data_IF_682600639495
#
_entry.id   IF_682600639495
#
_cell.length_a   1.000
_cell.length_b   1.000
_cell.length_c   1.000
_cell.angle_alpha   90.00
_cell.angle_beta   90.00
_cell.angle_gamma   90.00
#
_symmetry.space_group_name_H-M   'P 1'
#
loop_
_entity.id
_entity.type
_entity.pdbx_description
1 polymer ?
#
# COMPACT_ATOMS: atom_id res chain seq x y z
N UNK A 1 -9.08 7.33 -11.74
CA UNK A 1 -10.28 6.17 -11.96
C UNK A 1 -10.42 6.28 -10.05
N UNK A 2 -11.27 5.78 -9.67
CA UNK A 2 -12.28 5.72 -8.40
C UNK A 2 -11.92 3.81 -8.26
N UNK A 3 -11.08 3.71 -7.36
CA UNK A 3 -11.44 1.88 -6.97
C UNK A 3 -11.59 2.03 -5.53
N UNK A 4 -12.46 0.50 -5.87
CA UNK A 4 -12.97 -0.19 -4.18
C UNK A 4 -12.77 -1.36 -4.00
N UNK A 5 -11.71 -1.82 -2.94
CA UNK A 5 -11.41 -3.18 -2.71
C UNK A 5 -11.82 -3.64 -1.19
N UNK A 6 -12.40 -4.66 -1.55
CA UNK A 6 -13.12 -5.68 -0.54
C UNK A 6 -12.36 -6.75 -0.32
N UNK A 7 -11.47 -7.14 1.12
CA UNK A 7 -11.29 -8.75 1.14
C UNK A 7 -11.43 -8.74 2.90
N UNK A 8 -11.68 -10.31 2.87
CA UNK A 8 -11.66 -11.02 4.28
C UNK A 8 -10.28 -10.93 4.54
N UNK A 9 -10.00 -10.44 5.88
CA UNK A 9 -8.97 -10.69 6.64
C UNK A 9 -9.05 -11.82 7.68
N UNK A 10 -8.38 -12.99 7.56
CA UNK A 10 -8.29 -13.56 8.80
C UNK A 10 -7.86 -13.52 10.09
N UNK A 11 -8.08 -12.28 10.68
CA UNK A 11 -7.78 -11.41 11.56
C UNK A 11 -8.61 -10.80 12.32
N UNK A 12 -8.86 -10.16 13.18
CA UNK A 12 -9.63 -10.02 14.14
C UNK A 12 -9.69 -8.00 13.62
N UNK A 13 -10.62 -7.42 13.78
CA UNK A 13 -10.21 -6.25 13.43
C UNK A 13 -9.13 -5.04 14.11
N UNK A 14 -9.52 -5.68 15.54
CA UNK A 14 -8.48 -5.38 16.71
C UNK A 14 -7.01 -5.50 16.49
N UNK A 15 -6.78 -7.30 16.52
CA UNK A 15 -5.50 -7.85 15.83
C UNK A 15 -5.02 -7.05 14.67
N UNK A 16 -5.18 -6.95 13.72
CA UNK A 16 -4.62 -6.41 12.29
C UNK A 16 -4.47 -4.91 13.08
N UNK A 17 -5.26 -4.03 13.24
CA UNK A 17 -5.62 -3.07 13.39
C UNK A 17 -4.04 -2.53 14.96
N UNK A 18 -3.73 -3.24 15.78
CA UNK A 18 -2.83 -3.11 16.70
C UNK A 18 -1.50 -3.73 15.73
N UNK A 19 -1.43 -4.88 15.01
CA UNK A 19 -0.09 -5.29 14.36
C UNK A 19 0.01 -4.30 12.92
N UNK A 20 -0.94 -3.35 12.55
CA UNK A 20 -0.56 -2.18 11.43
C UNK A 20 0.64 -1.31 12.23
N UNK A 21 1.51 -0.97 11.15
CA UNK A 21 2.56 -0.14 11.56
C UNK A 21 3.36 -0.51 12.42
N UNK A 22 3.44 -1.82 13.37
CA UNK A 22 4.48 -1.94 14.14
C UNK A 22 5.90 -2.60 13.45
N UNK A 23 6.84 -2.26 13.60
CA UNK A 23 8.32 -2.49 12.85
C UNK A 23 8.49 -4.41 12.56
N UNK A 24 8.09 -4.63 13.36
CA UNK A 24 8.09 -6.28 12.68
C UNK A 24 7.23 -6.65 11.64
N UNK A 25 5.75 -6.07 11.44
CA UNK A 25 4.91 -6.27 10.78
C UNK A 25 5.08 -5.86 9.22
N UNK A 26 5.78 -4.16 9.45
CA UNK A 26 6.70 -3.55 8.36
C UNK A 26 7.64 -4.53 7.86
N UNK A 27 8.60 -4.91 8.59
CA UNK A 27 9.98 -5.55 8.05
C UNK A 27 9.44 -6.68 7.18
N UNK A 28 7.86 -7.48 8.34
CA UNK A 28 7.62 -8.98 7.21
C UNK A 28 6.91 -8.33 5.99
N UNK A 29 6.39 -6.97 6.30
CA UNK A 29 5.35 -6.76 4.48
C UNK A 29 6.50 -6.45 3.42
N UNK A 30 7.49 -5.73 4.03
CA UNK A 30 8.83 -5.81 3.06
C UNK A 30 9.43 -6.67 2.20
N UNK A 31 9.80 -7.54 2.99
CA UNK A 31 10.31 -8.73 2.84
C UNK A 31 9.20 -9.51 1.72
N UNK A 32 7.95 -9.41 2.40
CA UNK A 32 6.99 -10.32 1.50
C UNK A 32 6.90 -10.00 -0.04
N UNK A 33 6.55 -8.25 -0.03
CA UNK A 33 6.92 -7.62 -1.12
C UNK A 33 7.47 -7.64 -2.13
N UNK A 34 8.70 -7.97 -1.59
CA UNK A 34 10.10 -7.43 -2.12
C UNK A 34 10.71 -6.10 -2.29
N UNK A 35 10.21 -5.30 -1.19
CA UNK A 35 11.01 -3.82 -1.46
C UNK A 35 12.16 -4.13 -1.15
N UNK A 36 12.73 -3.20 -1.55
CA UNK A 36 14.27 -2.92 -1.29
C UNK A 36 14.42 -2.24 -0.35
N UNK A 37 13.77 -0.84 -0.04
CA UNK A 37 13.99 0.20 0.79
C UNK A 37 12.13 -0.06 1.34
N UNK A 38 12.09 -0.27 2.68
CA UNK A 38 10.95 0.33 3.51
C UNK A 38 10.89 1.02 4.50
N UNK A 39 11.20 2.23 4.57
CA UNK A 39 12.02 2.99 5.79
C UNK A 39 11.17 3.99 6.21
N UNK A 40 10.85 4.19 7.71
CA UNK A 40 10.02 5.45 8.44
C UNK A 40 10.96 6.97 8.33
N UNK A 41 10.45 7.41 7.55
CA UNK A 41 11.60 9.29 7.39
C UNK A 41 11.01 9.53 8.62
N UNK A 42 9.85 10.07 8.95
CA UNK A 42 8.82 10.85 9.65
C UNK A 42 8.13 10.31 10.45
N UNK A 43 7.95 10.48 12.31
CA UNK A 43 6.38 9.46 12.43
C UNK A 43 6.11 10.53 13.90
N UNK A 44 5.18 11.21 13.68
CA UNK A 44 4.67 11.90 14.68
C UNK A 44 3.05 11.25 15.08
N UNK A 45 3.06 11.15 16.51
CA UNK A 45 1.96 10.35 17.55
C UNK A 45 1.16 11.79 18.19
N UNK A 46 0.09 11.34 18.35
CA UNK A 46 -1.11 12.21 19.31
C UNK A 46 -2.05 11.48 19.66
N UNK A 47 -2.94 11.70 20.53
CA UNK A 47 -3.62 11.10 21.10
C UNK A 47 -4.44 10.21 20.33
N UNK A 48 -4.90 10.86 19.22
CA UNK A 48 -6.45 10.56 18.10
C UNK A 48 -5.55 9.81 17.14
N UNK A 49 -4.37 9.99 16.80
CA UNK A 49 -4.27 10.13 15.26
C UNK A 49 -2.46 9.69 15.35
N UNK A 50 -2.27 8.99 14.57
CA UNK A 50 -0.67 8.94 13.96
C UNK A 50 -0.09 9.35 12.80
N UNK A 51 0.45 9.97 12.24
CA UNK A 51 1.20 10.16 10.83
C UNK A 51 2.63 10.01 10.78
N UNK A 52 2.61 9.29 9.70
CA UNK A 52 4.44 8.71 9.32
C UNK A 52 4.59 8.80 7.56
N UNK A 53 5.71 9.32 7.54
CA UNK A 53 6.27 9.42 6.29
C UNK A 53 6.77 8.27 5.92
N UNK A 54 6.91 7.60 4.82
CA UNK A 54 7.53 6.25 4.97
C UNK A 54 8.34 6.67 3.36
N UNK A 55 10.03 6.06 3.26
CA UNK A 55 10.48 6.11 1.85
C UNK A 55 10.43 4.56 1.48
N UNK A 56 9.66 4.39 0.21
CA UNK A 56 9.91 3.14 -0.35
C UNK A 56 10.33 2.86 -1.68
N UNK A 57 11.36 1.74 -2.16
CA UNK A 57 12.26 1.61 -3.03
C UNK A 57 11.58 -0.02 -3.67
N UNK A 58 11.13 -0.54 -4.76
CA UNK A 58 10.74 -1.27 -5.07
C UNK A 58 11.77 -1.66 -6.63
N UNK A 59 11.77 -3.02 -6.80
CA UNK A 59 12.14 -3.40 -8.56
C UNK A 59 10.81 -3.45 -9.25
N UNK A 60 10.60 -2.66 -10.21
CA UNK A 60 9.53 -2.87 -11.41
C UNK A 60 10.06 -4.17 -12.28
N UNK A 61 9.31 -5.00 -12.37
CA UNK A 61 9.76 -5.83 -13.49
C UNK A 61 8.50 -5.32 -14.28
N UNK A 62 8.40 -4.95 -14.90
CA UNK A 62 7.79 -4.31 -16.28
C UNK A 62 8.47 -5.45 -17.46
N UNK A 63 7.78 -5.17 -18.56
CA UNK A 63 7.68 -6.13 -19.91
C UNK A 63 8.47 -4.57 -20.42
N UNK A 64 9.34 -4.97 -21.20
CA UNK A 64 10.76 -4.59 -21.85
C UNK A 64 9.84 -2.96 -22.64
N UNK A 65 8.39 -2.99 -23.24
CA UNK A 65 7.91 -1.83 -23.99
C UNK A 65 7.54 -0.86 -22.54
N UNK A 66 7.42 -1.30 -21.02
CA UNK A 66 7.04 -0.42 -19.99
C UNK A 66 7.99 0.09 -19.61
N UNK A 67 9.02 -0.97 -19.89
CA UNK A 67 10.59 -0.72 -18.95
C UNK A 67 11.05 0.81 -19.57
N UNK A 68 10.87 0.45 -20.98
CA UNK A 68 11.52 1.77 -21.91
C UNK A 68 10.61 3.09 -21.83
N UNK A 69 9.46 3.00 -21.49
CA UNK A 69 8.39 3.99 -21.12
C UNK A 69 8.99 4.67 -18.96
N UNK A 70 9.23 4.00 -18.72
CA UNK A 70 9.69 3.97 -17.47
C UNK A 70 11.22 4.53 -17.64
N UNK A 71 12.10 4.23 -18.43
CA UNK A 71 13.43 4.18 -18.54
C UNK A 71 13.25 5.92 -18.72
N UNK A 72 12.76 6.30 -19.75
CA UNK A 72 12.40 7.26 -20.77
C UNK A 72 11.92 8.69 -19.39
N UNK A 73 10.95 8.06 -18.83
CA UNK A 73 10.65 9.45 -18.11
C UNK A 73 10.91 9.77 -16.68
N UNK A 74 11.60 8.28 -16.21
CA UNK A 74 12.46 8.23 -14.41
C UNK A 74 14.02 7.68 -14.61
N UNK A 75 14.62 7.77 -15.69
CA UNK A 75 15.88 7.07 -15.79
C UNK A 75 16.62 5.94 -14.53
N UNK A 76 15.73 5.60 -14.57
CA UNK A 76 16.44 4.92 -13.49
C UNK A 76 15.31 3.59 -13.35
N UNK A 77 16.25 1.79 -13.33
CA UNK A 77 15.38 0.50 -13.18
C UNK A 77 14.72 0.63 -11.65
N UNK A 78 14.57 1.53 -10.97
CA UNK A 78 13.80 1.14 -9.74
C UNK A 78 12.77 2.44 -9.55
N UNK A 79 11.44 1.76 -8.88
CA UNK A 79 10.58 2.50 -8.40
C UNK A 79 11.09 3.05 -6.84
N UNK A 80 11.66 4.51 -6.85
CA UNK A 80 11.36 5.38 -5.30
C UNK A 80 9.99 6.03 -5.34
N UNK A 81 9.12 6.20 -4.42
CA UNK A 81 8.28 6.75 -3.87
C UNK A 81 8.29 7.18 -2.08
N UNK A 82 7.34 7.82 -2.01
CA UNK A 82 7.15 7.91 -0.47
C UNK A 82 5.48 7.99 -0.30
N UNK A 83 5.64 7.28 0.98
CA UNK A 83 4.25 6.86 1.28
C UNK A 83 3.71 7.90 2.31
N UNK A 84 2.77 8.91 2.30
CA UNK A 84 2.16 9.56 3.50
C UNK A 84 1.35 8.92 4.11
N UNK A 85 1.01 8.40 5.57
CA UNK A 85 -0.36 7.63 6.26
C UNK A 85 -0.86 8.60 7.69
N UNK A 86 -1.90 8.24 7.37
CA UNK A 86 -2.55 9.05 8.91
C UNK A 86 -3.93 8.04 9.36
N UNK A 87 -3.24 7.42 10.27
CA UNK A 87 -3.72 6.23 11.32
C UNK A 87 -4.63 6.58 11.93
N UNK A 88 -5.90 6.81 12.14
CA UNK A 88 -6.63 7.17 13.24
C UNK A 88 -6.41 6.24 14.72
N UNK A 89 -6.13 6.30 15.95
CA UNK A 89 -6.13 5.96 17.21
C UNK A 89 -7.44 5.30 17.43
N UNK A 90 -8.92 5.69 17.44
CA UNK A 90 -9.60 5.61 18.12
C UNK A 90 -10.79 5.13 17.04
N UNK A 91 -10.62 5.04 15.47
CA UNK A 91 -11.37 4.25 14.56
C UNK A 91 -10.33 3.40 13.38
N UNK A 92 -10.73 2.31 13.08
CA UNK A 92 -10.38 1.22 12.46
C UNK A 92 -9.96 1.58 10.86
N UNK A 93 -9.74 3.46 10.49
CA UNK A 93 -9.43 4.19 9.53
C UNK A 93 -8.05 4.73 9.84
N UNK A 94 -7.76 5.02 8.18
CA UNK A 94 -5.80 4.90 8.06
C UNK A 94 -6.72 5.80 6.41
N UNK A 95 -6.07 7.10 6.44
CA UNK A 95 -5.90 7.77 4.88
C UNK A 95 -4.30 7.51 4.42
N UNK A 96 -4.06 7.54 3.40
CA UNK A 96 -2.60 7.35 2.80
C UNK A 96 -2.67 8.12 1.46
N UNK A 97 -1.25 8.44 1.19
CA UNK A 97 -1.46 8.98 0.23
C UNK A 97 0.59 8.93 -0.75
N UNK A 98 0.65 8.28 -1.98
CA UNK A 98 1.97 8.17 -2.52
C UNK A 98 1.84 9.43 -2.94
N UNK A 99 3.21 9.40 -2.76
CA UNK A 99 3.70 11.41 -3.18
C UNK A 99 5.49 10.72 -4.64
N UNK A 100 5.39 10.60 -5.54
CA UNK A 100 6.12 9.97 -6.65
C UNK A 100 7.51 11.45 -6.35
N UNK A 101 8.69 10.96 -6.84
CA UNK A 101 9.56 11.54 -6.29
C UNK A 101 9.43 12.38 -7.99
N UNK A 102 9.27 12.69 -8.47
CA UNK A 102 8.75 13.21 -9.92
C UNK A 102 7.54 13.52 -10.24
N UNK A 103 7.25 14.47 -11.15
CA UNK A 103 5.63 14.33 -11.33
C UNK A 103 4.79 14.58 -10.69
N UNK A 104 4.68 15.30 -9.73
CA UNK A 104 4.13 15.18 -8.20
C UNK A 104 2.59 15.57 -8.92
N UNK A 105 2.86 17.05 -9.59
CA UNK A 105 1.29 17.04 -10.23
C UNK A 105 0.75 16.78 -11.50
N UNK A 106 1.22 15.44 -12.02
CA UNK A 106 0.98 14.32 -13.02
C UNK A 106 0.48 13.23 -12.18
N UNK A 107 0.65 12.74 -11.39
CA UNK A 107 0.01 11.36 -10.57
C UNK A 107 -0.22 11.82 -8.84
N UNK A 108 -1.51 11.60 -8.75
CA UNK A 108 -1.80 11.61 -7.56
C UNK A 108 -2.53 10.37 -7.37
N UNK A 109 -1.95 9.52 -6.03
CA UNK A 109 -2.67 7.88 -6.21
C UNK A 109 -2.81 8.36 -4.56
N UNK A 110 -3.76 8.53 -3.70
CA UNK A 110 -4.16 8.45 -2.53
C UNK A 110 -5.78 7.52 -2.31
N UNK A 111 -5.79 7.26 -0.79
CA UNK A 111 -7.00 6.69 -0.34
C UNK A 111 -7.56 6.55 0.86
N UNK A 112 -8.21 5.64 1.40
CA UNK A 112 -8.43 5.09 3.03
C UNK A 112 -8.82 3.17 3.01
N UNK A 113 -8.20 3.03 3.99
CA UNK A 113 -8.35 1.69 4.43
C UNK A 113 -9.39 2.17 5.51
N UNK A 114 -10.62 1.45 5.64
CA UNK A 114 -11.33 0.88 6.98
C UNK A 114 -11.12 -0.74 7.28
N UNK A 115 -11.30 -0.93 8.48
CA UNK A 115 -11.86 -2.74 9.39
C UNK A 115 -13.03 -2.59 9.33
N UNK A 116 -13.53 -3.33 8.71
CA UNK A 116 -14.89 -3.15 9.73
C UNK A 116 -15.18 -4.82 10.19
N UNK A 117 -15.57 -4.94 11.41
CA UNK A 117 -15.41 -6.46 12.15
C UNK A 117 -16.65 -7.25 11.51
N UNK A 118 -16.26 -8.81 11.39
CA UNK A 118 -17.32 -9.60 11.21
C UNK A 118 -17.17 -10.72 12.27
N UNK A 119 -16.19 -11.00 12.86
CA UNK A 119 -16.59 -11.95 14.68
C UNK A 119 -14.62 -12.08 14.99
N UNK A 120 -14.88 -12.66 15.71
CA UNK A 120 -13.51 -12.33 16.80
C UNK A 120 -12.28 -13.05 16.05
N UNK A 121 -12.25 -13.74 14.54
CA UNK A 121 -11.20 -13.95 14.22
C UNK A 121 -10.95 -13.50 12.68
N UNK A 122 -12.29 -12.65 12.54
CA UNK A 122 -11.85 -12.41 10.72
C UNK A 122 -12.81 -10.87 10.91
N UNK A 123 -11.91 -9.90 10.06
CA UNK A 123 -12.35 -8.84 9.53
C UNK A 123 -12.72 -8.60 8.17
N UNK A 124 -13.67 -7.31 7.30
CA UNK A 124 -13.53 -6.90 6.34
C UNK A 124 -12.41 -5.67 6.38
N UNK A 125 -12.10 -5.51 5.29
CA UNK A 125 -10.71 -4.27 5.13
C UNK A 125 -11.17 -4.34 3.83
N UNK A 126 -11.55 -3.15 3.92
CA UNK A 126 -12.34 -2.04 2.90
C UNK A 126 -11.00 -1.13 2.24
N UNK A 127 -10.49 -1.23 0.93
CA UNK A 127 -9.21 -0.03 0.34
C UNK A 127 -10.18 0.80 -0.31
N UNK A 128 -10.33 2.09 -0.28
CA UNK A 128 -10.97 2.97 -1.23
C UNK A 128 -9.63 3.80 -1.41
N UNK A 129 -9.88 4.43 -3.30
CA UNK A 129 -8.47 5.68 -3.15
C UNK A 129 -9.19 6.09 -5.01
N UNK A 130 -8.48 7.56 -5.26
CA UNK A 130 -8.52 8.01 -6.60
C UNK A 130 -7.14 7.76 -6.62
N UNK A 131 -7.04 7.66 -7.98
CA UNK A 131 -5.80 7.40 -9.08
C UNK A 131 -5.93 8.45 -10.24
N UNK A 132 -5.09 9.77 -10.01
CA UNK A 132 -5.26 10.75 -11.14
C UNK A 132 -3.45 10.73 -11.63
N UNK A 133 -3.93 10.21 -13.00
CA UNK A 133 -3.06 9.98 -13.76
C UNK A 133 -3.18 11.64 -14.85
N UNK A 134 -2.55 12.50 -15.06
CA UNK A 134 -2.58 13.77 -15.88
C UNK A 134 -1.42 13.39 -17.30
N UNK A 135 -1.20 12.58 -17.87
CA UNK A 135 -0.12 12.61 -19.17
C UNK A 135 -1.41 12.03 -20.59
N UNK A 136 -1.09 13.36 -21.03
CA UNK A 136 -1.76 12.95 -22.75
C UNK A 136 -1.30 11.78 -23.37
N UNK A 137 -0.18 11.21 -23.07
CA UNK A 137 0.37 9.62 -24.12
C UNK A 137 0.28 8.92 -22.48
N UNK A 138 -0.50 7.78 -23.06
CA UNK A 138 0.12 6.89 -21.93
C UNK A 138 -1.27 6.56 -20.86
N UNK A 139 -2.06 7.68 -20.85
CA UNK A 139 -3.29 7.03 -19.43
C UNK A 139 -4.32 5.86 -19.79
N UNK A 140 -4.23 5.76 -20.55
CA UNK A 140 -5.35 4.38 -20.71
C UNK A 140 -4.35 3.04 -20.52
N UNK A 141 -3.51 3.08 -20.96
CA UNK A 141 -1.97 1.76 -20.90
C UNK A 141 -2.00 1.86 -19.01
N UNK A 142 -1.58 2.76 -18.65
CA UNK A 142 -1.57 3.10 -16.87
C UNK A 142 -2.74 2.64 -16.31
N UNK A 143 -3.56 3.23 -16.60
CA UNK A 143 -4.95 3.12 -15.93
C UNK A 143 -5.14 1.21 -16.35
N UNK A 144 -4.99 0.75 -16.90
CA UNK A 144 -5.12 -0.81 -17.56
C UNK A 144 -4.51 -1.58 -16.86
N UNK A 145 -2.96 -1.49 -16.60
CA UNK A 145 -1.91 -1.97 -15.22
C UNK A 145 -2.07 -1.44 -13.99
N UNK A 146 -2.57 -0.66 -13.75
CA UNK A 146 -3.28 -0.60 -12.46
C UNK A 146 -4.61 -1.18 -12.12
N UNK A 147 -5.24 -1.42 -13.27
CA UNK A 147 -6.47 -2.66 -12.52
C UNK A 147 -6.10 -3.56 -12.58
N UNK A 148 -5.06 -4.56 -13.31
CA UNK A 148 -4.63 -5.46 -13.50
C UNK A 148 -3.68 -5.66 -12.06
N UNK A 149 -3.10 -4.98 -11.70
CA UNK A 149 -2.61 -5.02 -10.80
C UNK A 149 -3.21 -4.86 -9.14
N UNK A 150 -3.99 -4.10 -9.17
CA UNK A 150 -5.89 -3.95 -8.35
C UNK A 150 -5.98 -5.27 -8.19
N UNK A 151 -6.31 -6.17 -9.32
CA UNK A 151 -7.12 -7.06 -8.81
C UNK A 151 -5.87 -8.28 -8.40
N UNK A 152 -4.94 -8.35 -8.62
CA UNK A 152 -3.46 -9.02 -8.13
C UNK A 152 -3.60 -8.71 -6.47
N UNK A 153 -3.13 -7.90 -6.26
CA UNK A 153 -3.14 -7.41 -4.52
C UNK A 153 -4.35 -7.39 -4.03
N UNK A 154 -5.75 -7.67 -4.43
CA UNK A 154 -6.78 -8.07 -3.71
C UNK A 154 -6.41 -9.58 -2.85
N UNK A 155 -6.11 -10.25 -3.20
CA UNK A 155 -5.67 -11.32 -2.65
C UNK A 155 -4.26 -11.52 -2.04
N UNK A 156 -3.47 -10.74 -2.59
CA UNK A 156 -2.22 -11.35 -1.58
C UNK A 156 -1.97 -10.98 -0.32
N UNK A 157 -3.07 -9.70 0.04
CA UNK A 157 -2.87 -9.33 1.28
C UNK A 157 -3.17 -10.18 2.44
N UNK A 158 -4.66 -10.80 2.10
CA UNK A 158 -5.21 -11.75 2.75
C UNK A 158 -4.07 -12.84 3.07
N UNK A 159 -3.10 -13.40 1.74
CA UNK A 159 -2.60 -14.67 2.62
C UNK A 159 -0.96 -14.26 3.10
N UNK A 160 -0.75 -13.60 2.72
CA UNK A 160 0.48 -12.08 3.95
C UNK A 160 0.00 -12.30 5.66
N UNK A 161 -1.64 -11.93 5.55
CA UNK A 161 -1.94 -12.07 6.71
C UNK A 161 -1.71 -13.61 7.40
N UNK A 162 -2.20 -14.42 6.70
CA UNK A 162 -2.32 -16.01 6.92
C UNK A 162 -1.24 -16.38 7.47
N UNK A 163 -0.22 -15.88 6.47
CA UNK A 163 1.53 -16.47 6.35
C UNK A 163 1.87 -15.89 7.90
N UNK A 164 1.99 -14.40 8.06
CA UNK A 164 2.38 -13.83 9.29
C UNK A 164 1.67 -14.30 10.68
N UNK A 165 0.46 -14.48 10.89
CA UNK A 165 0.21 -15.64 11.64
C UNK A 165 0.65 -16.59 11.78
N UNK A 166 1.02 -17.69 10.79
CA UNK A 166 1.91 -18.72 11.33
C UNK A 166 2.71 -18.92 11.43
N UNK A 167 3.60 -17.59 11.40
CA UNK A 167 5.51 -17.45 11.54
C UNK A 167 5.05 -17.22 13.25
N UNK A 168 3.84 -16.68 13.49
CA UNK A 168 3.77 -15.91 15.02
C UNK A 168 3.46 -17.25 15.81
N UNK A 169 2.80 -17.88 15.48
CA UNK A 169 2.39 -19.47 16.48
C UNK A 169 3.82 -20.10 16.20
N UNK A 170 4.82 -20.15 15.52
CA UNK A 170 6.12 -21.02 16.13
C UNK A 170 7.34 -20.20 16.49
N UNK A 171 7.37 -19.27 16.58
CA UNK A 171 8.48 -18.08 16.97
C UNK A 171 8.13 -17.88 18.33
#
# INVERSE_FOLDING_TARGET
MNFRIENVIPMSAQGLWAVLHTPEFDAFMAREYGLKIYSELEKNLSDKMMQRRLRVVTTVNLNFVMQMIYDQILGKAELEYEVIQEKCLNRYAMYWEIVPPVLVDKFRFSGMIRLKPIDEKRCLMIREGNIQIDISMGKLILESIIATKSKIMKHRFRQLVEKWKYEKLIA
#
